data_IF_716979998578
#
_entry.id   IF_716979998578
#
_cell.length_a   1.000
_cell.length_b   1.000
_cell.length_c   1.000
_cell.angle_alpha   90.00
_cell.angle_beta   90.00
_cell.angle_gamma   90.00
#
_symmetry.space_group_name_H-M   'P 1'
#
loop_
_entity.id
_entity.type
_entity.pdbx_description
1 polymer ?
#
# COMPACT_ATOMS: atom_id res chain seq x y z
N UNK A 1 19.55 23.74 12.95
CA UNK A 1 19.15 22.52 12.65
C UNK A 1 17.52 22.00 11.65
N UNK A 2 18.37 21.33 10.54
CA UNK A 2 17.27 21.03 9.56
C UNK A 2 16.38 20.75 9.78
N UNK A 3 15.17 20.61 10.55
CA UNK A 3 14.10 19.40 10.68
C UNK A 3 13.66 18.81 9.24
N UNK A 4 14.15 17.69 9.21
CA UNK A 4 14.14 16.93 8.14
C UNK A 4 12.72 16.58 8.02
N UNK A 5 11.44 16.77 8.00
CA UNK A 5 10.21 16.55 7.57
C UNK A 5 10.07 15.14 6.74
N UNK A 6 10.11 14.19 7.03
CA UNK A 6 9.82 13.13 6.19
C UNK A 6 9.12 13.10 5.17
N UNK A 7 8.74 13.24 4.14
CA UNK A 7 8.07 13.63 3.41
C UNK A 7 6.67 12.37 3.54
N UNK A 8 5.31 13.46 3.99
CA UNK A 8 4.16 12.15 4.32
C UNK A 8 3.67 11.51 3.42
N UNK A 9 4.52 11.23 1.75
CA UNK A 9 4.44 10.21 0.76
C UNK A 9 5.61 9.78 0.22
N UNK A 10 6.04 8.63 -0.50
CA UNK A 10 6.84 8.16 -0.60
C UNK A 10 6.36 7.81 -2.09
N UNK A 11 6.99 7.86 -3.26
CA UNK A 11 7.15 7.20 -4.27
C UNK A 11 8.62 7.00 -4.78
N UNK A 12 8.55 5.77 -5.98
CA UNK A 12 9.77 5.22 -6.72
C UNK A 12 8.88 6.14 -8.24
N UNK A 13 9.96 6.36 -9.39
CA UNK A 13 9.96 6.50 -10.36
C UNK A 13 10.32 5.80 -11.49
N UNK A 14 10.68 5.39 -12.62
CA UNK A 14 11.57 4.70 -13.46
C UNK A 14 10.65 4.98 -15.30
N UNK A 15 11.50 4.30 -15.51
CA UNK A 15 10.75 4.55 -17.18
C UNK A 15 9.80 3.70 -17.79
N UNK A 16 9.32 2.86 -17.13
CA UNK A 16 7.89 1.73 -17.13
C UNK A 16 6.79 2.29 -16.32
N UNK A 17 7.19 3.04 -15.19
CA UNK A 17 5.99 3.06 -14.05
C UNK A 17 6.23 4.22 -13.25
N UNK A 18 5.44 4.80 -12.41
CA UNK A 18 5.32 5.51 -11.26
C UNK A 18 4.45 4.62 -9.93
N UNK A 19 5.18 4.67 -9.07
CA UNK A 19 4.68 3.98 -7.96
C UNK A 19 4.77 5.38 -6.74
N UNK A 20 3.52 5.01 -5.94
CA UNK A 20 3.76 6.54 -4.76
C UNK A 20 2.66 5.70 -3.80
N UNK A 21 3.27 5.66 -2.36
CA UNK A 21 2.13 5.88 -1.45
C UNK A 21 2.28 7.06 -0.67
N UNK A 22 0.89 6.95 0.16
CA UNK A 22 0.29 8.68 0.58
C UNK A 22 -0.53 7.72 2.19
N UNK A 23 0.11 7.81 3.61
CA UNK A 23 -0.66 7.67 4.30
C UNK A 23 -2.16 8.31 4.29
N UNK A 24 -2.98 7.82 4.74
CA UNK A 24 -4.79 8.03 4.96
C UNK A 24 -4.97 7.65 6.27
N UNK A 25 -5.23 9.02 7.03
CA UNK A 25 -6.10 9.89 8.35
C UNK A 25 -7.44 9.99 8.61
N UNK A 26 -7.85 9.24 9.64
CA UNK A 26 -9.22 9.76 9.48
C UNK A 26 -8.98 9.62 11.65
N UNK A 27 -9.97 10.64 11.93
CA UNK A 27 -9.94 11.02 12.85
C UNK A 27 -8.39 11.66 13.84
N UNK A 28 -7.43 11.95 13.26
CA UNK A 28 -6.10 12.06 13.61
C UNK A 28 -5.38 10.92 13.91
N UNK A 29 -5.63 10.43 12.97
CA UNK A 29 -5.05 8.67 13.01
C UNK A 29 -4.48 7.91 11.52
N UNK A 30 -3.50 7.85 11.61
CA UNK A 30 -3.07 7.41 10.29
C UNK A 30 -3.74 5.57 9.67
N UNK A 31 -4.35 5.07 9.21
CA UNK A 31 -5.27 4.09 9.15
C UNK A 31 -4.80 3.07 7.97
N UNK A 32 -4.27 3.71 7.22
CA UNK A 32 -4.08 2.89 5.37
C UNK A 32 -3.32 3.92 4.42
N UNK A 33 -3.10 3.17 3.48
CA UNK A 33 -2.51 3.93 2.41
C UNK A 33 -3.27 4.08 1.31
N UNK A 34 -3.39 5.36 0.31
CA UNK A 34 -3.54 5.88 -0.92
C UNK A 34 -2.14 5.24 -1.56
N UNK A 35 -2.90 4.06 -2.22
CA UNK A 35 -1.42 3.32 -3.28
C UNK A 35 -1.58 4.37 -4.94
N UNK A 36 -0.80 4.52 -5.72
CA UNK A 36 -0.98 4.88 -7.25
C UNK A 36 0.23 3.94 -7.74
N UNK A 37 -0.07 3.79 -8.75
CA UNK A 37 0.60 3.13 -9.93
C UNK A 37 0.04 3.58 -11.24
N UNK A 38 0.66 4.01 -11.77
CA UNK A 38 0.91 4.53 -13.33
C UNK A 38 1.67 3.29 -14.15
N UNK A 39 1.06 2.95 -15.64
CA UNK A 39 1.60 2.63 -16.18
C UNK A 39 2.38 3.32 -17.00
N UNK A 40 3.68 4.11 -17.71
CA UNK A 40 4.38 4.49 -18.34
C UNK A 40 4.69 3.50 -19.51
N UNK A 41 3.97 2.75 -20.00
CA UNK A 41 4.47 1.38 -21.41
C UNK A 41 3.22 1.07 -22.05
N UNK A 42 3.31 0.82 -23.16
CA UNK A 42 2.27 0.06 -23.99
C UNK A 42 1.90 -1.48 -23.73
N UNK A 43 2.63 -1.83 -23.04
CA UNK A 43 2.18 -3.18 -22.31
C UNK A 43 1.38 -2.83 -20.72
N UNK A 44 0.82 -4.55 -20.01
CA UNK A 44 -0.07 -4.38 -19.21
C UNK A 44 1.04 -4.99 -17.74
N UNK A 45 0.46 -3.65 -17.06
CA UNK A 45 1.73 -3.81 -15.48
C UNK A 45 0.92 -4.74 -14.93
N UNK A 46 0.79 -5.67 -14.24
CA UNK A 46 0.74 -5.91 -12.26
C UNK A 46 1.19 -6.31 -11.20
N UNK A 47 0.29 -6.11 -10.68
CA UNK A 47 0.62 -6.12 -9.15
C UNK A 47 0.06 -7.59 -8.43
N UNK A 48 1.10 -8.06 -8.11
CA UNK A 48 0.62 -9.11 -7.59
C UNK A 48 0.41 -8.95 -5.48
N UNK A 49 -0.78 -8.76 -5.46
CA UNK A 49 -1.46 -8.76 -4.17
C UNK A 49 -0.89 -10.05 -3.12
N UNK A 50 -0.71 -11.46 -3.90
CA UNK A 50 0.25 -12.41 -3.15
C UNK A 50 1.39 -11.84 -2.53
N UNK A 51 1.89 -11.66 -3.32
CA UNK A 51 3.66 -11.00 -2.77
C UNK A 51 3.77 -9.45 -3.05
N UNK A 52 2.78 -8.96 -2.06
CA UNK A 52 2.72 -7.15 -1.61
C UNK A 52 2.64 -7.51 -0.06
N UNK A 53 3.59 -6.85 1.01
CA UNK A 53 3.34 -7.27 2.28
C UNK A 53 3.23 -5.77 2.80
N UNK A 54 2.40 -5.36 3.74
CA UNK A 54 2.60 -4.63 4.85
C UNK A 54 3.97 -4.35 5.84
N UNK A 55 4.82 -3.27 5.73
CA UNK A 55 5.89 -3.22 6.20
C UNK A 55 5.62 -2.72 7.47
N UNK A 56 6.24 -2.73 8.62
CA UNK A 56 6.23 -2.11 9.72
C UNK A 56 7.68 -2.41 10.46
N UNK A 57 8.77 -1.16 10.76
CA UNK A 57 9.73 -1.17 11.28
C UNK A 57 10.40 -2.38 10.89
N UNK A 58 10.82 -2.47 9.16
CA UNK A 58 11.29 -3.23 8.45
C UNK A 58 10.67 -4.83 8.86
N UNK A 59 9.74 -4.91 9.10
CA UNK A 59 9.25 -6.12 9.28
C UNK A 59 7.69 -6.29 8.16
N UNK A 60 8.10 -7.70 7.77
CA UNK A 60 6.54 -7.57 7.16
C UNK A 60 5.41 -8.37 8.14
N UNK A 61 4.31 -7.22 7.80
CA UNK A 61 3.70 -7.65 8.99
C UNK A 61 2.06 -8.13 8.62
N UNK A 62 1.85 -8.52 7.29
CA UNK A 62 0.64 -9.81 6.49
C UNK A 62 0.77 -8.70 5.36
N UNK A 63 -0.35 -9.11 4.79
CA UNK A 63 -0.98 -8.07 3.20
C UNK A 63 -2.16 -6.79 3.60
N UNK A 64 -2.83 -6.74 2.82
CA UNK A 64 -3.77 -5.59 2.92
C UNK A 64 -5.08 -6.52 2.62
N UNK A 65 -6.46 -5.51 3.44
CA UNK A 65 -7.31 -5.22 2.25
C UNK A 65 -7.76 -3.82 1.98
N UNK A 66 -9.00 -4.16 1.05
CA UNK A 66 -9.27 -3.31 0.31
C UNK A 66 -10.75 -2.81 -0.15
N UNK A 67 -11.68 -2.05 -0.44
CA UNK A 67 -12.95 -1.97 -0.91
C UNK A 67 -13.38 -3.79 -1.59
N UNK A 68 -14.21 -4.30 -1.61
CA UNK A 68 -14.98 -4.96 -2.11
C UNK A 68 -13.58 -6.34 -1.53
N UNK A 69 -13.14 -6.75 -0.40
CA UNK A 69 -12.58 -8.02 0.17
C UNK A 69 -13.82 -7.88 1.30
N UNK A 70 -14.43 -8.72 1.16
CA UNK A 70 -14.92 -9.41 2.80
C UNK A 70 -14.43 -9.84 3.72
N UNK A 71 -14.14 -9.20 5.31
CA UNK A 71 -13.52 -9.50 5.97
C UNK A 71 -13.21 -10.90 6.31
N UNK A 72 -13.91 -11.87 6.40
CA UNK A 72 -13.75 -13.35 6.51
C UNK A 72 -12.79 -13.98 5.65
N UNK A 73 -12.73 -13.20 4.57
CA UNK A 73 -11.56 -13.87 3.35
C UNK A 73 -11.19 -12.77 3.36
N UNK A 74 -10.25 -11.79 4.23
CA UNK A 74 -9.20 -11.02 4.11
C UNK A 74 -7.73 -11.66 3.94
N UNK A 75 -7.52 -13.12 4.47
CA UNK A 75 -6.21 -13.49 4.10
C UNK A 75 -6.25 -14.42 2.98
N UNK A 76 -7.28 -14.59 2.07
CA UNK A 76 -7.39 -15.65 1.27
C UNK A 76 -6.80 -14.87 -0.10
N UNK A 77 -5.92 -16.09 -0.98
CA UNK A 77 -5.43 -15.55 -2.28
C UNK A 77 -6.49 -14.15 -2.98
N UNK A 78 -5.57 -13.33 -3.16
CA UNK A 78 -6.16 -12.05 -4.05
C UNK A 78 -5.73 -12.25 -5.28
N UNK A 79 -6.70 -11.64 -6.52
CA UNK A 79 -6.47 -11.81 -7.83
C UNK A 79 -5.33 -10.58 -7.95
N UNK A 80 -4.29 -10.91 -8.97
CA UNK A 80 -3.37 -9.22 -9.09
C UNK A 80 -4.24 -8.55 -9.81
N UNK A 81 -3.94 -7.78 -9.57
CA UNK A 81 -4.16 -6.08 -10.60
C UNK A 81 -4.15 -5.96 -11.71
N UNK A 82 -4.97 -5.67 -12.84
CA UNK A 82 -3.89 -5.41 -13.64
C UNK A 82 -4.21 -4.17 -14.45
N UNK A 83 -3.01 -3.48 -14.84
CA UNK A 83 -2.65 -1.77 -15.12
C UNK A 83 -2.67 -2.12 -16.47
N UNK A 84 -3.84 -1.26 -16.98
CA UNK A 84 -3.98 -1.14 -18.79
C UNK A 84 -2.75 -0.23 -19.26
N UNK A 85 -1.93 -0.81 -20.49
CA UNK A 85 -0.98 0.72 -21.23
C UNK A 85 -1.73 1.71 -20.46
N UNK A 86 -1.06 3.22 -20.64
CA UNK A 86 -0.71 3.83 -20.38
C UNK A 86 -1.96 4.68 -18.83
N UNK A 87 -2.47 4.08 -18.36
CA UNK A 87 -3.25 4.04 -17.55
C UNK A 87 -3.02 4.10 -15.97
N UNK A 88 -3.93 4.51 -14.96
CA UNK A 88 -3.38 5.20 -13.57
C UNK A 88 -4.55 4.45 -12.85
N UNK A 89 -3.49 3.32 -12.10
CA UNK A 89 -4.34 2.90 -10.81
C UNK A 89 -4.44 3.27 -9.51
N UNK A 90 -5.58 3.52 -8.64
CA UNK A 90 -5.60 4.25 -7.79
C UNK A 90 -6.08 3.48 -6.49
N UNK A 91 -5.79 2.67 -5.64
CA UNK A 91 -6.36 2.01 -4.44
C UNK A 91 -6.10 2.50 -2.94
N UNK A 92 -7.55 2.69 -1.99
CA UNK A 92 -7.09 3.08 -0.87
C UNK A 92 -6.75 0.99 -0.15
N UNK A 93 -5.40 0.90 0.46
CA UNK A 93 -5.41 -0.31 1.37
C UNK A 93 -5.31 0.40 2.73
N UNK A 94 -5.31 -0.99 3.80
CA UNK A 94 -5.34 -1.14 4.94
C UNK A 94 -4.59 -2.53 5.20
N UNK A 95 -4.24 -2.31 6.26
CA UNK A 95 -3.07 -3.50 6.64
C UNK A 95 -3.82 -4.65 7.31
N UNK A 96 -4.21 -6.02 6.35
CA UNK A 96 -4.90 -6.81 7.25
C UNK A 96 -4.66 -7.09 9.01
N UNK A 97 -3.52 -7.06 8.94
CA UNK A 97 -3.25 -7.17 10.70
C UNK A 97 -3.69 -6.29 11.98
N UNK A 98 -3.98 -5.10 10.91
CA UNK A 98 -5.01 -3.99 11.97
C UNK A 98 -6.06 -3.95 11.54
N UNK A 99 -6.97 -4.75 11.00
CA UNK A 99 -8.36 -4.92 10.36
C UNK A 99 -8.95 -5.81 11.38
N UNK A 100 -10.10 -5.13 12.25
CA UNK A 100 -10.28 -6.23 13.70
C UNK A 100 -12.24 -6.18 13.07
N UNK A 101 -12.78 -6.80 13.33
CA UNK A 101 -14.12 -6.65 13.26
C UNK A 101 -14.79 -8.38 12.25
N UNK A 102 -15.92 -8.23 11.55
CA UNK A 102 -16.65 -9.67 11.03
C UNK A 102 -16.90 -9.26 10.17
N UNK A 103 -17.19 -10.44 9.30
CA UNK A 103 -18.08 -10.23 7.72
C UNK A 103 -18.23 -8.66 6.88
N UNK A 104 -18.89 -7.49 7.39
CA UNK A 104 -19.28 -6.45 6.95
C UNK A 104 -19.47 -5.43 7.52
N UNK A 105 -18.77 -5.55 9.19
CA UNK A 105 -18.21 -4.72 10.13
C UNK A 105 -17.02 -4.79 10.18
N UNK A 106 -16.04 -4.29 9.46
CA UNK A 106 -14.61 -3.91 10.48
C UNK A 106 -14.22 -2.70 10.52
N UNK A 107 -13.21 -2.69 11.77
CA UNK A 107 -12.94 -1.40 11.93
C UNK A 107 -11.23 -1.57 11.80
N UNK A 108 -10.71 -0.29 11.02
CA UNK A 108 -9.54 -0.81 11.06
C UNK A 108 -8.45 0.41 12.44
N UNK A 109 -7.87 -0.27 12.60
CA UNK A 109 -6.82 0.38 14.14
C UNK A 109 -5.73 0.83 13.55
N UNK A 110 -5.50 2.28 14.39
CA UNK A 110 -3.94 3.08 13.60
C UNK A 110 -3.08 2.28 13.43
N UNK A 111 -2.31 2.95 12.92
CA UNK A 111 -1.42 2.65 12.61
C UNK A 111 -0.10 3.30 13.46
N UNK A 112 0.51 2.55 14.29
CA UNK A 112 1.72 3.29 15.55
C UNK A 112 2.35 4.53 14.86
N UNK A 113 3.21 4.71 15.49
CA UNK A 113 3.89 5.62 15.65
C UNK A 113 5.59 4.48 15.02
N UNK A 114 6.09 4.86 13.57
CA UNK A 114 6.79 3.88 13.36
C UNK A 114 7.61 4.19 11.72
N UNK A 115 8.25 3.70 10.74
CA UNK A 115 8.02 3.52 9.66
C UNK A 115 7.46 2.43 9.11
N UNK A 116 6.30 2.86 8.20
CA UNK A 116 5.23 1.94 8.17
C UNK A 116 5.55 2.09 5.98
N UNK A 117 5.40 0.95 5.70
CA UNK A 117 5.20 1.10 3.65
C UNK A 117 4.72 -0.10 3.40
N UNK A 118 4.79 -0.35 2.42
CA UNK A 118 4.34 -1.61 1.55
C UNK A 118 6.08 -1.71 0.36
N UNK A 119 6.09 -3.35 0.39
CA UNK A 119 6.87 -4.10 -0.61
C UNK A 119 5.65 -4.46 -1.32
N UNK A 120 6.14 -4.65 -2.36
CA UNK A 120 5.21 -4.44 -3.92
C UNK A 120 5.79 -5.25 -4.90
N UNK A 121 5.01 -6.36 -5.24
CA UNK A 121 5.57 -7.19 -6.34
C UNK A 121 4.98 -6.51 -8.01
N UNK A 122 5.46 -6.03 -8.38
CA UNK A 122 5.69 -5.67 -10.07
C UNK A 122 5.60 -6.46 -10.99
N UNK A 123 4.68 -6.77 -11.82
CA UNK A 123 5.01 -7.84 -13.25
C UNK A 123 5.06 -6.78 -14.40
N UNK A 124 6.06 -6.86 -15.60
CA UNK A 124 5.87 -5.78 -16.78
C UNK A 124 6.58 -7.23 -17.68
N UNK A 125 5.41 -7.24 -18.41
CA UNK A 125 6.70 -8.76 -20.00
C UNK A 125 7.23 -9.62 -19.17
N UNK A 126 7.03 -10.66 -18.59
CA UNK A 126 7.34 -11.28 -17.49
C UNK A 126 9.04 -10.93 -16.69
N UNK A 127 9.45 -9.66 -16.62
CA UNK A 127 10.13 -9.25 -15.87
C UNK A 127 9.47 -8.71 -14.06
N UNK A 128 9.98 -8.94 -13.05
CA UNK A 128 9.26 -8.71 -11.64
C UNK A 128 10.62 -7.76 -10.97
N UNK A 129 9.48 -6.95 -10.52
CA UNK A 129 10.13 -5.92 -9.85
C UNK A 129 9.38 -5.83 -8.45
N UNK A 130 11.04 -5.51 -7.65
CA UNK A 130 10.21 -5.93 -5.94
C UNK A 130 10.43 -4.12 -5.32
N UNK A 131 8.97 -3.33 -5.58
CA UNK A 131 9.10 -2.35 -4.85
C UNK A 131 9.30 -1.53 -3.43
N UNK A 132 10.02 -1.10 -2.51
CA UNK A 132 9.67 -1.01 -1.39
C UNK A 132 9.62 0.39 -1.07
N UNK A 133 8.51 0.72 -0.83
CA UNK A 133 7.90 2.16 -0.16
C UNK A 133 8.00 2.70 1.19
N UNK A 134 8.72 3.46 1.90
CA UNK A 134 8.48 3.53 3.26
C UNK A 134 8.10 5.00 3.44
N UNK A 135 7.18 5.10 4.53
CA UNK A 135 6.89 6.82 5.24
C UNK A 135 6.90 6.78 6.66
N UNK A 136 7.58 7.77 7.31
CA UNK A 136 7.92 8.15 8.69
C UNK A 136 6.68 8.50 9.47
N UNK A 137 5.54 7.70 9.87
CA UNK A 137 4.69 8.45 10.81
C UNK A 137 5.13 8.91 12.12
N UNK A 138 4.64 10.05 12.57
CA UNK A 138 4.95 10.29 13.82
C UNK A 138 3.22 10.46 14.46
N UNK A 139 2.51 10.22 15.99
CA UNK A 139 1.84 10.51 16.12
C UNK A 139 1.44 11.97 15.97
N UNK A 140 0.11 12.30 15.58
CA UNK A 140 -0.52 13.66 15.29
C UNK A 140 -0.52 13.84 16.40
N UNK A 141 -0.15 15.03 17.12
CA UNK A 141 0.45 15.60 18.06
C UNK A 141 -1.19 16.63 18.25
N UNK A 142 -1.41 16.76 18.85
CA UNK A 142 -3.25 17.38 19.73
C UNK A 142 -2.76 18.68 19.51
#
# INVERSE_FOLDING_TARGET
MVSSSSPYYANIENEYYYFSLTPLSANERHCGFRLILKNKTTQTLTLDWNKTYYIHNNERKGGFIFDGVDYEYRNDPKRPEKIKPWDIFIKTIWPTVLASGERNQWTQMPMESGRHGVEATILLDGKIFTEKLNVQMSILEK
#
